data_IF_297070998312
#
_entry.id   IF_297070998312
#
_cell.length_a   1.000
_cell.length_b   1.000
_cell.length_c   1.000
_cell.angle_alpha   90.00
_cell.angle_beta   90.00
_cell.angle_gamma   90.00
#
_symmetry.space_group_name_H-M   'P 1'
#
loop_
_entity.id
_entity.type
_entity.pdbx_description
1 polymer ?
#
# COMPACT_ATOMS: atom_id res chain seq x y z
N UNK A 1 -10.71 -4.01 7.38
CA UNK A 1 -9.60 -3.48 7.19
C UNK A 1 -8.09 -3.70 6.23
N UNK A 2 -7.54 -2.68 5.76
CA UNK A 2 -6.81 -3.31 4.79
C UNK A 2 -4.95 -2.73 5.02
N UNK A 3 -4.35 -2.59 4.80
CA UNK A 3 -2.80 -2.45 4.94
C UNK A 3 -2.15 -2.41 3.60
N UNK A 4 -1.56 -0.78 3.59
CA UNK A 4 -0.70 -0.67 2.53
C UNK A 4 0.46 -0.81 2.85
N UNK A 5 0.96 -1.69 1.81
CA UNK A 5 2.97 -1.47 2.22
C UNK A 5 3.39 -0.94 0.78
N UNK A 6 4.67 -0.40 1.24
CA UNK A 6 5.25 0.95 0.15
C UNK A 6 6.67 -0.17 0.32
N UNK A 7 7.17 -0.58 -0.71
CA UNK A 7 8.44 -1.30 -0.67
C UNK A 7 9.49 0.18 -1.02
N UNK A 8 10.59 0.21 -0.44
CA UNK A 8 11.22 1.48 -0.77
C UNK A 8 13.17 0.08 -1.23
N UNK A 9 14.05 0.56 -1.76
CA UNK A 9 15.31 -0.25 -1.93
C UNK A 9 16.08 -0.82 -0.60
N UNK A 10 16.22 -0.34 0.34
CA UNK A 10 16.24 -1.09 1.47
C UNK A 10 15.50 -1.30 2.61
N UNK A 11 14.76 -1.09 2.81
CA UNK A 11 13.18 -0.88 3.33
C UNK A 11 11.82 -1.34 3.19
N UNK A 12 11.17 -1.11 4.06
CA UNK A 12 9.48 -1.30 3.36
C UNK A 12 8.79 -0.62 4.79
N UNK A 13 7.84 0.26 4.53
CA UNK A 13 7.00 0.60 5.10
C UNK A 13 5.41 -0.03 4.97
N UNK A 14 4.55 0.31 6.21
CA UNK A 14 3.38 -0.47 6.17
C UNK A 14 2.68 0.64 7.00
N UNK A 15 1.33 1.10 6.02
CA UNK A 15 0.22 1.77 6.93
C UNK A 15 -0.67 0.80 7.32
N UNK A 16 -0.86 0.33 8.67
CA UNK A 16 -1.97 -0.77 8.76
C UNK A 16 -3.30 -0.07 8.82
N UNK A 17 -4.83 -0.68 9.33
CA UNK A 17 -5.73 -0.16 10.09
C UNK A 17 -6.27 0.88 8.91
N UNK A 18 -6.20 0.89 7.98
CA UNK A 18 -7.54 1.47 7.19
C UNK A 18 -8.57 0.87 6.67
N UNK A 19 -9.79 1.41 6.76
CA UNK A 19 -10.93 0.98 7.16
C UNK A 19 -11.61 1.08 5.71
N UNK A 20 -11.39 1.04 4.74
CA UNK A 20 -11.89 1.10 3.58
C UNK A 20 -10.86 1.00 2.26
N UNK A 21 -11.70 0.57 0.97
CA UNK A 21 -10.43 -0.14 0.21
C UNK A 21 -10.23 1.46 -0.63
N UNK A 22 -11.24 2.26 -0.67
CA UNK A 22 -11.20 3.85 -1.56
C UNK A 22 -10.11 4.17 -0.87
N UNK A 23 -9.88 4.69 0.62
CA UNK A 23 -9.35 5.48 1.67
C UNK A 23 -7.73 4.55 1.22
N UNK A 24 -7.50 3.33 1.31
CA UNK A 24 -6.48 2.85 0.95
C UNK A 24 -6.08 2.86 -0.35
N UNK A 25 -6.74 3.03 -1.42
CA UNK A 25 -6.15 3.05 -3.12
C UNK A 25 -5.47 4.49 -2.83
N UNK A 26 -6.12 5.41 -2.07
CA UNK A 26 -5.60 7.20 -2.90
C UNK A 26 -4.53 7.03 -1.95
N UNK A 27 -4.45 6.54 -0.36
CA UNK A 27 -3.30 6.34 0.01
C UNK A 27 -1.82 5.52 -0.30
N UNK A 28 -2.43 4.53 -0.76
CA UNK A 28 -1.55 4.31 -1.72
C UNK A 28 -0.79 4.96 -3.11
N UNK A 29 -2.08 5.40 -4.01
CA UNK A 29 -1.57 6.52 -4.57
C UNK A 29 -0.51 7.74 -4.27
N UNK A 30 -1.05 8.62 -3.41
CA UNK A 30 -0.05 9.62 -2.50
C UNK A 30 1.31 8.98 -2.10
N UNK A 31 1.38 7.07 -1.50
CA UNK A 31 3.01 6.94 -1.43
C UNK A 31 3.53 6.67 -2.45
N UNK A 32 2.99 6.32 -3.30
CA UNK A 32 3.51 6.26 -4.75
C UNK A 32 4.53 7.33 -5.50
N UNK A 33 4.24 8.87 -4.79
CA UNK A 33 4.50 9.89 -5.16
C UNK A 33 5.99 10.26 -4.25
N UNK A 34 6.30 9.61 -3.48
CA UNK A 34 7.45 9.24 -2.22
C UNK A 34 8.61 9.22 -3.31
N UNK A 35 9.54 10.21 -3.05
CA UNK A 35 10.74 9.92 -3.61
C UNK A 35 11.61 8.36 -3.30
N UNK A 36 12.16 7.62 -4.02
CA UNK A 36 12.69 6.43 -3.85
C UNK A 36 11.57 5.38 -3.92
N UNK A 37 9.95 5.57 -3.40
CA UNK A 37 9.19 4.55 -3.75
C UNK A 37 9.52 3.49 -4.87
N UNK A 38 8.81 2.42 -4.82
CA UNK A 38 9.44 1.42 -5.46
C UNK A 38 7.57 0.32 -5.78
N UNK A 39 7.21 -0.88 -5.71
CA UNK A 39 5.97 -0.96 -5.54
C UNK A 39 5.25 -0.91 -4.32
N UNK A 40 4.18 -0.46 -4.08
CA UNK A 40 2.76 -0.04 -3.40
C UNK A 40 1.52 -1.14 -3.14
N UNK A 41 1.71 -1.97 -2.70
CA UNK A 41 0.09 -2.95 -2.84
C UNK A 41 -0.51 -2.57 -1.68
N UNK A 42 -1.85 -2.86 -1.81
CA UNK A 42 -2.95 -2.80 -0.80
C UNK A 42 -3.15 -3.92 -0.34
N UNK A 43 -3.34 -4.66 0.43
CA UNK A 43 -3.70 -5.53 1.11
C UNK A 43 -4.81 -5.78 2.12
N UNK A 44 -6.02 -6.75 1.58
CA UNK A 44 -7.11 -6.83 2.62
C UNK A 44 -6.33 -7.65 3.33
N UNK A 45 -6.75 -7.06 4.99
CA UNK A 45 -6.36 -7.97 6.07
C UNK A 45 -6.88 -9.52 6.49
N UNK A 46 -8.60 -8.84 5.81
CA UNK A 46 -9.66 -10.11 5.89
C UNK A 46 -8.92 -11.07 5.66
N UNK A 47 -8.47 -11.14 4.44
CA UNK A 47 -8.43 -12.59 3.34
C UNK A 47 -7.23 -12.63 3.00
N UNK A 48 -6.21 -11.67 3.61
CA UNK A 48 -5.04 -12.03 2.99
C UNK A 48 -4.21 -11.57 1.43
N UNK A 49 -5.42 -10.98 0.48
CA UNK A 49 -4.86 -11.41 -0.38
C UNK A 49 -4.77 -9.31 -1.08
N UNK A 50 -3.93 -9.67 -1.77
CA UNK A 50 -3.33 -8.23 -2.39
C UNK A 50 -5.05 -7.78 -3.45
N UNK A 51 -5.12 -6.49 -2.95
CA UNK A 51 -6.14 -5.94 -3.95
C UNK A 51 -6.00 -5.09 -4.80
N UNK A 52 -4.82 -4.17 -4.40
CA UNK A 52 -4.72 -3.36 -5.52
C UNK A 52 -3.19 -3.00 -5.67
N UNK A 53 -2.69 -3.01 -6.47
CA UNK A 53 -0.89 -2.64 -6.73
C UNK A 53 -0.18 -1.77 -7.74
N UNK A 54 0.35 -0.73 -6.98
CA UNK A 54 1.07 0.24 -8.44
C UNK A 54 2.58 -0.46 -8.28
N UNK A 55 3.02 -0.85 -9.92
CA UNK A 55 4.02 -0.97 -9.87
C UNK A 55 5.20 0.34 -10.67
N UNK A 56 6.23 0.26 -9.94
CA UNK A 56 7.20 1.43 -10.23
C UNK A 56 8.42 0.72 -10.48
#
# INVERSE_FOLDING_TARGET
MYTIEINFKSYSMFHPCVASFESAKNLAENYATFSGAGAVVVKNDRTGKIEYTIEQ
#
